data_IF_215857359082
#
_entry.id   IF_215857359082
#
_cell.length_a   1.000
_cell.length_b   1.000
_cell.length_c   1.000
_cell.angle_alpha   90.00
_cell.angle_beta   90.00
_cell.angle_gamma   90.00
#
_symmetry.space_group_name_H-M   'P 1'
#
loop_
_entity.id
_entity.type
_entity.pdbx_description
1 polymer ?
#
# COMPACT_ATOMS: atom_id res chain seq x y z
N UNK A 1 23.30 -16.57 29.48
CA UNK A 1 23.49 -15.23 28.56
C UNK A 1 24.28 -15.11 27.58
N UNK A 2 25.69 -16.18 27.53
CA UNK A 2 26.45 -15.94 26.70
C UNK A 2 25.75 -16.83 25.24
N UNK A 3 25.81 -17.82 25.37
CA UNK A 3 24.63 -18.61 24.46
C UNK A 3 24.26 -18.26 23.37
N UNK A 4 23.07 -16.99 23.54
CA UNK A 4 21.78 -16.69 22.84
C UNK A 4 22.56 -15.45 22.27
N UNK A 5 23.63 -14.44 22.22
CA UNK A 5 24.08 -13.81 22.03
C UNK A 5 25.04 -14.79 20.99
N UNK A 6 25.90 -15.51 21.08
CA UNK A 6 26.60 -16.33 20.84
C UNK A 6 26.02 -16.52 19.33
N UNK A 7 24.30 -17.69 19.46
CA UNK A 7 24.12 -18.00 18.10
C UNK A 7 23.71 -17.06 17.47
N UNK A 8 23.28 -16.10 17.71
CA UNK A 8 22.95 -15.02 16.82
C UNK A 8 23.72 -13.94 16.41
N UNK A 9 25.01 -14.26 16.55
CA UNK A 9 26.05 -13.39 15.67
C UNK A 9 26.88 -14.70 14.76
N UNK A 10 27.17 -15.86 15.30
CA UNK A 10 27.56 -17.27 14.71
C UNK A 10 26.56 -18.48 13.98
N UNK A 11 25.62 -18.11 14.15
CA UNK A 11 24.90 -18.77 13.77
C UNK A 11 25.20 -20.50 14.49
N UNK A 12 24.32 -21.67 15.25
CA UNK A 12 24.30 -22.56 15.68
C UNK A 12 25.45 -23.24 14.99
N UNK A 13 26.35 -23.18 15.50
CA UNK A 13 27.55 -24.66 15.39
C UNK A 13 26.79 -26.18 14.66
N UNK A 14 26.58 -26.70 13.64
CA UNK A 14 26.15 -27.76 13.35
C UNK A 14 24.63 -28.03 12.98
N UNK A 15 24.40 -26.37 12.64
CA UNK A 15 23.32 -26.96 11.18
C UNK A 15 23.59 -26.83 10.05
N UNK A 16 22.71 -28.37 9.36
CA UNK A 16 23.17 -28.08 7.89
C UNK A 16 23.15 -27.00 6.84
N UNK A 17 24.39 -26.97 6.03
CA UNK A 17 24.34 -25.97 4.78
C UNK A 17 23.39 -25.88 4.25
N UNK A 18 22.88 -24.26 3.73
CA UNK A 18 21.68 -24.01 3.18
C UNK A 18 22.32 -25.30 2.09
N UNK A 19 21.00 -25.90 1.79
CA UNK A 19 21.02 -26.98 0.71
C UNK A 19 19.77 -26.39 0.03
N UNK A 20 19.91 -26.82 -1.56
CA UNK A 20 18.99 -26.19 -2.99
C UNK A 20 16.99 -26.59 -2.22
N UNK A 21 17.19 -27.44 -1.39
CA UNK A 21 16.07 -27.87 -1.01
C UNK A 21 15.19 -27.24 0.10
N UNK A 22 16.11 -26.45 0.81
CA UNK A 22 15.91 -25.30 1.72
C UNK A 22 15.56 -24.24 1.36
N UNK A 23 15.31 -24.35 -0.12
CA UNK A 23 15.23 -22.39 -1.03
C UNK A 23 13.20 -22.91 -0.74
N UNK A 24 13.26 -21.32 -0.71
CA UNK A 24 11.50 -21.51 -1.29
C UNK A 24 11.18 -21.70 -2.54
N UNK A 25 10.42 -22.72 -2.54
CA UNK A 25 9.47 -23.23 -4.03
C UNK A 25 8.31 -22.61 -4.00
N UNK A 26 7.91 -21.72 -3.06
CA UNK A 26 6.45 -20.75 -3.49
C UNK A 26 6.45 -19.71 -2.48
N UNK A 27 5.89 -18.45 -2.47
CA UNK A 27 5.51 -17.22 -1.98
C UNK A 27 5.02 -17.20 -0.39
N UNK A 28 4.66 -18.40 -0.22
CA UNK A 28 4.10 -18.98 1.12
C UNK A 28 5.52 -19.18 2.12
N UNK A 29 6.03 -19.68 1.80
CA UNK A 29 7.67 -20.57 1.81
C UNK A 29 8.76 -19.21 2.14
N UNK A 30 8.87 -18.32 1.13
CA UNK A 30 9.59 -16.83 0.69
C UNK A 30 8.78 -15.96 1.74
N UNK A 31 7.72 -15.90 1.99
CA UNK A 31 6.86 -15.06 2.84
C UNK A 31 7.69 -15.37 4.81
N UNK A 32 7.65 -16.62 5.20
CA UNK A 32 7.94 -17.10 6.16
C UNK A 32 9.44 -17.56 6.81
N UNK A 33 10.11 -17.69 5.75
CA UNK A 33 11.89 -17.81 5.20
C UNK A 33 12.14 -16.40 5.54
N UNK A 34 11.65 -15.56 5.17
CA UNK A 34 12.26 -13.46 5.23
C UNK A 34 11.29 -13.53 6.66
N UNK A 35 10.16 -13.43 7.03
CA UNK A 35 9.89 -13.38 7.93
C UNK A 35 10.75 -13.49 8.97
N UNK A 36 11.08 -14.83 9.51
CA UNK A 36 11.93 -15.27 10.07
C UNK A 36 13.50 -14.92 10.05
N UNK A 37 13.88 -14.85 8.74
CA UNK A 37 15.55 -14.31 9.04
C UNK A 37 15.39 -12.65 9.30
N UNK A 38 14.77 -12.00 8.68
CA UNK A 38 14.78 -10.12 8.94
C UNK A 38 13.68 -10.08 9.80
N UNK A 39 13.42 -10.88 10.67
CA UNK A 39 12.10 -10.57 12.16
C UNK A 39 13.13 -8.84 12.68
N UNK A 40 14.10 -9.18 13.19
CA UNK A 40 14.65 -8.06 13.88
C UNK A 40 15.03 -6.69 12.73
N UNK A 41 14.53 -6.95 11.50
CA UNK A 41 15.12 -5.61 10.62
C UNK A 41 13.52 -5.04 10.44
N UNK A 42 12.57 -6.20 10.36
CA UNK A 42 11.21 -5.30 9.97
C UNK A 42 10.62 -4.36 11.93
N UNK A 43 11.20 -5.00 12.89
CA UNK A 43 11.34 -3.96 14.00
C UNK A 43 11.91 -2.58 13.58
N UNK A 44 13.21 -2.65 13.19
CA UNK A 44 14.03 -1.49 13.21
C UNK A 44 13.27 -0.76 12.36
N UNK A 45 13.00 -1.34 10.57
CA UNK A 45 12.23 -0.30 9.63
C UNK A 45 10.69 -0.10 10.69
N UNK A 46 10.06 -0.59 11.60
CA UNK A 46 8.81 0.02 12.37
C UNK A 46 9.44 1.10 13.06
N UNK A 47 10.86 1.01 13.43
CA UNK A 47 11.31 2.26 14.45
C UNK A 47 11.50 3.47 13.49
N UNK A 48 12.23 3.29 12.49
CA UNK A 48 11.88 4.16 11.29
C UNK A 48 10.77 4.88 10.73
N UNK A 49 9.40 4.10 10.60
CA UNK A 49 8.71 4.56 9.86
C UNK A 49 7.98 5.67 10.97
N UNK A 50 8.14 5.25 12.95
CA UNK A 50 7.47 5.78 13.77
C UNK A 50 7.59 7.11 14.13
N UNK A 51 9.34 7.51 13.33
CA UNK A 51 9.44 8.89 13.34
C UNK A 51 8.37 9.39 12.65
N UNK A 52 8.07 9.44 11.44
CA UNK A 52 6.92 10.22 10.71
C UNK A 52 5.08 9.79 11.34
N UNK A 53 5.50 8.88 12.39
CA UNK A 53 3.96 8.99 13.24
C UNK A 53 3.49 9.18 14.39
N UNK A 54 4.94 10.01 14.69
CA UNK A 54 5.14 11.03 16.09
C UNK A 54 4.02 11.58 15.56
N UNK A 55 3.68 12.57 15.14
CA UNK A 55 2.57 14.02 15.22
C UNK A 55 1.52 12.86 15.54
N UNK A 56 0.87 12.33 15.04
CA UNK A 56 -0.55 10.87 14.99
C UNK A 56 -0.22 10.94 16.28
N UNK A 57 0.62 10.07 16.87
CA UNK A 57 0.82 9.46 18.07
C UNK A 57 0.60 10.55 19.05
N UNK A 58 1.08 11.71 18.69
CA UNK A 58 1.10 12.92 19.98
C UNK A 58 -0.40 13.40 20.08
N UNK A 59 -0.85 13.42 18.44
CA UNK A 59 -2.11 13.52 18.72
C UNK A 59 -3.26 12.88 18.99
N UNK A 60 -3.34 11.23 18.95
CA UNK A 60 -4.01 10.42 19.76
C UNK A 60 -3.66 10.33 21.10
N UNK A 61 -2.57 10.38 21.39
CA UNK A 61 -2.82 10.74 23.16
C UNK A 61 -3.41 11.63 23.61
N UNK A 62 -3.12 12.96 23.08
CA UNK A 62 -4.36 14.46 23.52
C UNK A 62 -5.30 13.76 23.56
N UNK A 63 -6.02 13.50 22.60
CA UNK A 63 -7.38 13.11 22.14
C UNK A 63 -8.19 12.46 23.21
N UNK A 64 -6.89 10.54 22.90
CA UNK A 64 -7.33 10.16 24.20
C UNK A 64 -7.51 10.80 25.68
N UNK A 65 -6.77 11.21 26.21
CA UNK A 65 -6.47 11.63 27.55
C UNK A 65 -8.11 12.64 27.44
N UNK A 66 -8.36 13.24 26.84
CA UNK A 66 -9.78 14.17 26.69
C UNK A 66 -10.81 13.42 26.46
N UNK A 67 -10.93 12.33 25.82
CA UNK A 67 -11.87 11.52 25.75
C UNK A 67 -12.26 11.09 27.58
N UNK A 68 -11.25 10.53 27.76
CA UNK A 68 -11.00 9.76 29.01
C UNK A 68 -11.37 10.71 30.41
N UNK A 69 -11.06 12.32 30.43
CA UNK A 69 -11.29 13.11 31.24
C UNK A 69 -12.76 13.79 30.88
N UNK A 70 -13.02 13.55 29.75
CA UNK A 70 -15.06 13.91 29.54
C UNK A 70 -15.69 12.82 29.75
N UNK A 71 -15.47 11.51 29.67
CA UNK A 71 -15.91 10.16 29.81
C UNK A 71 -16.44 9.46 31.68
N UNK A 72 -16.02 10.58 33.05
CA UNK A 72 -16.28 10.47 34.09
C UNK A 72 -15.53 9.68 34.27
N UNK A 73 -14.82 8.34 33.66
CA UNK A 73 -13.93 7.22 33.88
C UNK A 73 -13.12 7.47 34.81
N UNK A 74 -12.12 8.56 35.10
CA UNK A 74 -11.08 9.45 35.94
C UNK A 74 -12.39 10.24 37.31
N UNK A 75 -13.89 10.59 37.19
CA UNK A 75 -15.00 11.06 37.82
C UNK A 75 -14.44 10.67 39.34
N UNK A 76 -13.96 11.04 40.40
CA UNK A 76 -13.56 10.75 41.52
C UNK A 76 -15.50 10.49 42.53
N UNK A 77 -16.22 11.07 42.24
CA UNK A 77 -17.57 10.98 42.34
C UNK A 77 -18.54 10.70 41.41
N UNK A 78 -19.48 9.97 42.20
CA UNK A 78 -20.78 8.96 41.42
C UNK A 78 -21.79 10.02 40.52
N UNK A 79 -21.77 11.21 41.11
CA UNK A 79 -22.30 12.27 40.57
C UNK A 79 -21.23 12.40 38.82
N UNK A 80 -20.67 12.63 39.01
CA UNK A 80 -19.79 12.39 37.57
C UNK A 80 -19.79 11.36 36.82
N UNK A 81 -19.91 10.47 37.32
CA UNK A 81 -19.96 9.21 36.59
C UNK A 81 -21.43 8.91 36.12
N UNK A 82 -22.41 9.33 36.87
CA UNK A 82 -23.73 9.64 36.35
C UNK A 82 -23.75 10.27 35.06
N UNK A 83 -23.43 11.67 34.93
CA UNK A 83 -23.27 12.49 33.92
C UNK A 83 -22.78 12.07 32.46
N UNK A 84 -21.58 11.18 32.69
CA UNK A 84 -21.23 10.46 31.36
C UNK A 84 -22.02 9.69 30.10
N UNK A 85 -23.35 9.64 30.82
CA UNK A 85 -24.24 8.81 30.33
C UNK A 85 -25.51 9.59 29.58
N UNK A 86 -25.39 10.94 29.74
CA UNK A 86 -26.13 11.46 29.34
C UNK A 86 -26.18 12.08 27.51
N UNK A 87 -27.23 11.84 26.95
CA UNK A 87 -27.08 12.24 25.65
C UNK A 87 -26.27 13.97 25.24
N UNK A 88 -26.43 14.62 25.95
CA UNK A 88 -25.19 15.57 25.62
C UNK A 88 -23.75 15.00 25.93
N UNK A 89 -23.44 14.02 26.76
CA UNK A 89 -22.19 13.87 26.30
C UNK A 89 -21.65 12.67 25.38
N UNK A 90 -22.71 12.30 24.89
CA UNK A 90 -22.52 11.18 24.08
C UNK A 90 -22.40 12.38 22.65
N UNK A 91 -23.44 13.46 22.31
CA UNK A 91 -22.95 14.41 21.60
C UNK A 91 -21.69 14.66 21.56
N UNK A 92 -21.12 15.50 22.77
CA UNK A 92 -19.94 16.11 23.22
C UNK A 92 -18.71 15.07 22.53
N UNK A 93 -18.87 13.24 22.73
CA UNK A 93 -17.75 12.58 22.33
C UNK A 93 -17.64 12.18 20.87
N UNK A 94 -19.27 12.62 20.36
CA UNK A 94 -19.17 12.67 18.72
C UNK A 94 -17.99 13.83 17.88
N UNK A 95 -18.36 15.16 18.87
CA UNK A 95 -17.56 16.31 18.22
C UNK A 95 -16.35 15.74 18.32
N UNK A 96 -15.46 15.12 19.91
CA UNK A 96 -14.02 14.83 19.69
C UNK A 96 -13.78 14.13 19.11
N UNK A 97 -14.67 13.06 18.50
CA UNK A 97 -13.94 11.86 17.32
C UNK A 97 -13.83 12.92 15.80
N UNK A 98 -14.78 13.88 15.70
CA UNK A 98 -14.56 14.43 14.22
C UNK A 98 -13.56 15.19 14.88
N UNK A 99 -13.03 15.69 15.68
CA UNK A 99 -11.90 17.12 15.61
C UNK A 99 -10.68 15.83 16.02
N UNK A 100 -10.76 14.75 16.03
CA UNK A 100 -9.59 13.74 16.02
C UNK A 100 -9.12 13.48 14.55
N UNK A 101 -10.50 12.96 14.32
CA UNK A 101 -10.01 12.53 12.78
C UNK A 101 -9.43 13.45 11.54
N UNK A 102 -10.20 14.66 11.82
CA UNK A 102 -9.50 16.03 10.76
C UNK A 102 -8.02 16.66 11.62
N UNK A 103 -7.70 16.67 12.67
CA UNK A 103 -6.02 16.65 12.86
C UNK A 103 -5.34 15.57 12.34
N UNK A 104 -5.63 14.27 12.16
CA UNK A 104 -5.38 12.59 11.94
C UNK A 104 -5.12 13.21 10.39
N UNK A 105 -5.66 14.30 9.76
CA UNK A 105 -5.53 14.31 8.27
C UNK A 105 -4.13 15.27 7.77
N UNK A 106 -3.60 15.85 8.22
CA UNK A 106 -2.10 16.18 7.69
C UNK A 106 -1.56 15.22 8.86
N UNK A 107 -1.71 14.47 9.82
CA UNK A 107 -0.54 13.84 10.24
C UNK A 107 -0.09 12.18 9.74
N UNK A 108 -1.75 11.86 9.19
CA UNK A 108 -1.33 10.65 8.09
C UNK A 108 -0.68 11.18 6.75
N UNK A 109 -0.86 12.63 6.09
CA UNK A 109 -0.24 13.05 5.28
C UNK A 109 1.16 12.91 5.25
N UNK A 110 1.88 12.84 6.94
CA UNK A 110 3.00 12.88 7.28
C UNK A 110 4.21 11.67 6.86
N UNK A 111 2.96 10.61 7.91
CA UNK A 111 2.79 9.27 7.74
C UNK A 111 2.95 8.51 6.12
N UNK A 112 2.23 9.14 5.43
CA UNK A 112 2.33 8.77 4.32
C UNK A 112 4.16 9.05 3.54
N UNK A 113 4.37 10.20 3.94
CA UNK A 113 6.07 10.15 3.26
C UNK A 113 6.60 8.96 3.87
N UNK A 114 6.28 8.70 5.48
CA UNK A 114 7.59 7.53 5.42
C UNK A 114 7.10 6.39 4.99
N UNK A 115 5.92 6.01 4.48
CA UNK A 115 5.34 4.74 4.35
C UNK A 115 6.08 4.44 2.95
N UNK A 116 6.44 5.68 2.02
CA UNK A 116 7.47 5.00 1.13
C UNK A 116 9.02 4.57 1.12
N UNK A 117 9.48 4.77 2.27
CA UNK A 117 10.37 4.54 2.66
C UNK A 117 10.64 3.08 3.59
N UNK A 118 9.53 2.87 4.34
CA UNK A 118 9.01 1.30 4.78
C UNK A 118 8.56 0.20 3.49
N UNK A 119 8.15 0.52 3.35
CA UNK A 119 7.87 -0.34 1.76
C UNK A 119 8.99 -0.24 0.81
N UNK A 120 9.35 0.57 0.48
CA UNK A 120 10.92 0.16 -0.50
C UNK A 120 11.60 -1.06 -0.10
N UNK A 121 11.78 -0.78 1.62
CA UNK A 121 12.58 -1.97 2.09
C UNK A 121 11.88 -2.59 2.45
N UNK A 122 10.62 -3.00 2.77
CA UNK A 122 9.95 -4.39 3.02
C UNK A 122 9.44 -4.94 1.66
N UNK A 123 9.36 -4.27 0.62
CA UNK A 123 9.09 -5.27 -0.66
C UNK A 123 10.50 -5.72 -1.14
N UNK A 124 11.51 -5.17 -1.25
CA UNK A 124 12.72 -5.75 -1.78
C UNK A 124 13.23 -6.95 -0.71
N UNK A 125 12.98 -6.68 0.92
CA UNK A 125 13.19 -8.13 1.79
C UNK A 125 12.26 -9.13 1.16
N UNK A 126 10.83 -8.84 0.73
CA UNK A 126 9.93 -9.72 0.62
C UNK A 126 10.21 -10.72 -0.59
N UNK A 127 11.09 -10.18 -1.76
CA UNK A 127 11.14 -10.87 -2.23
C UNK A 127 12.78 -11.16 -2.23
N UNK A 128 13.55 -10.99 -1.33
CA UNK A 128 14.96 -11.74 -0.72
C UNK A 128 15.68 -10.40 -1.34
N UNK A 129 15.71 -9.75 -2.20
CA UNK A 129 16.43 -8.82 -2.44
C UNK A 129 17.26 -8.13 -1.55
N UNK A 130 18.26 -7.91 -1.39
CA UNK A 130 19.39 -7.46 -0.41
C UNK A 130 18.46 -5.80 -0.64
N UNK A 131 18.52 -5.27 0.56
CA UNK A 131 18.30 -3.55 1.05
C UNK A 131 18.93 -3.19 2.45
N UNK A 132 20.00 -2.17 1.80
CA UNK A 132 20.15 -1.06 2.99
C UNK A 132 19.28 -0.28 3.77
N UNK A 133 19.00 -0.66 4.96
CA UNK A 133 17.38 -0.54 5.70
C UNK A 133 17.71 1.45 5.74
N UNK A 134 18.60 1.98 6.10
CA UNK A 134 18.77 3.16 6.13
C UNK A 134 18.87 3.95 4.97
N UNK A 135 19.94 3.92 4.04
CA UNK A 135 19.97 4.32 2.73
C UNK A 135 18.76 4.45 1.82
N UNK A 136 18.38 3.50 1.86
CA UNK A 136 17.16 2.82 0.74
C UNK A 136 16.08 3.32 1.32
N UNK A 137 15.82 3.64 2.46
CA UNK A 137 14.51 4.24 3.13
C UNK A 137 14.51 5.63 2.49
N UNK A 138 15.63 6.24 2.90
CA UNK A 138 15.68 7.72 2.72
C UNK A 138 15.48 8.14 1.01
N UNK A 139 16.31 7.21 0.74
CA UNK A 139 16.11 7.55 -0.76
C UNK A 139 15.05 7.79 -1.58
N UNK A 140 14.18 6.29 -0.82
CA UNK A 140 13.01 6.35 -1.19
C UNK A 140 11.63 7.22 -0.89
N UNK A 141 11.91 7.88 0.40
CA UNK A 141 10.98 9.19 1.07
C UNK A 141 11.86 10.07 -0.22
N UNK A 142 12.89 10.47 -0.03
CA UNK A 142 13.44 11.85 -1.10
C UNK A 142 12.59 11.53 -2.25
N UNK A 143 12.52 10.04 -3.22
CA UNK A 143 12.03 10.00 -4.58
C UNK A 143 10.65 10.43 -4.59
N UNK A 144 9.91 10.42 -3.67
CA UNK A 144 8.34 9.98 -3.46
C UNK A 144 7.97 10.59 -2.56
N UNK A 145 8.36 11.56 -1.99
CA UNK A 145 7.49 12.03 -0.95
C UNK A 145 6.19 12.80 -1.40
N UNK A 146 6.08 13.31 -2.49
CA UNK A 146 5.00 14.22 -2.92
C UNK A 146 3.80 13.04 -2.98
N UNK A 147 4.20 11.83 -3.87
CA UNK A 147 3.01 10.45 -3.94
C UNK A 147 2.54 10.49 -2.56
N UNK A 148 3.58 10.29 -1.48
CA UNK A 148 3.46 9.81 -0.38
C UNK A 148 2.28 10.38 0.72
N UNK A 149 2.85 11.81 0.38
CA UNK A 149 2.21 12.78 1.32
C UNK A 149 0.86 12.61 0.61
N UNK A 150 0.88 12.96 -0.62
CA UNK A 150 -0.98 13.23 -1.30
C UNK A 150 -2.10 11.69 -1.00
N UNK A 151 -0.96 10.03 -1.03
CA UNK A 151 -1.76 9.52 -0.28
C UNK A 151 -1.76 8.97 0.68
N UNK A 152 -0.79 9.74 1.92
CA UNK A 152 -1.18 9.90 2.84
C UNK A 152 -2.65 11.15 3.15
N UNK A 153 -2.87 12.26 3.01
CA UNK A 153 -3.63 12.97 3.30
C UNK A 153 -5.09 12.25 2.50
N UNK A 154 -4.91 11.96 1.40
CA UNK A 154 -6.05 11.01 0.81
C UNK A 154 -6.64 9.73 1.60
N UNK A 155 -5.97 8.73 2.40
CA UNK A 155 -6.48 8.32 3.85
C UNK A 155 -6.89 8.78 4.75
N UNK A 156 -6.19 9.94 5.38
CA UNK A 156 -7.04 10.68 6.63
C UNK A 156 -8.39 10.99 6.20
N UNK A 157 -8.39 11.79 4.91
CA UNK A 157 -9.54 12.27 4.10
C UNK A 157 -10.70 11.43 4.22
N UNK A 158 -10.34 9.89 3.57
CA UNK A 158 -10.78 8.94 3.41
C UNK A 158 -12.05 8.29 4.46
N UNK A 159 -11.01 8.35 6.07
CA UNK A 159 -11.26 8.25 7.00
C UNK A 159 -12.49 8.95 7.74
N UNK A 160 -12.54 10.64 8.07
CA UNK A 160 -12.76 11.85 8.11
C UNK A 160 -14.30 11.78 7.01
N UNK A 161 -13.74 11.65 5.83
CA UNK A 161 -15.44 11.39 5.40
C UNK A 161 -16.41 10.16 5.80
N UNK A 162 -15.86 9.11 6.05
CA UNK A 162 -16.70 7.65 5.99
C UNK A 162 -17.16 8.30 7.13
N UNK A 163 -16.18 8.90 8.56
CA UNK A 163 -17.09 9.24 9.51
C UNK A 163 -18.22 9.88 9.62
N UNK A 164 -17.65 10.99 9.11
CA UNK A 164 -18.95 12.22 9.12
C UNK A 164 -20.33 11.97 7.86
N UNK A 165 -19.77 11.27 6.98
CA UNK A 165 -20.93 10.41 5.94
C UNK A 165 -21.72 9.44 6.80
N UNK A 166 -21.14 8.87 7.73
CA UNK A 166 -21.70 7.58 8.05
C UNK A 166 -22.80 8.19 9.15
N UNK A 167 -22.29 9.07 9.88
CA UNK A 167 -23.10 9.98 10.88
C UNK A 167 -24.05 10.82 10.76
N UNK A 168 -24.15 11.51 9.53
CA UNK A 168 -24.76 12.39 8.81
C UNK A 168 -26.49 11.51 8.12
N UNK A 169 -25.72 10.20 7.41
CA UNK A 169 -27.13 9.45 6.75
C UNK A 169 -27.09 8.67 7.98
N UNK A 170 -26.63 8.10 8.60
CA UNK A 170 -27.43 7.37 9.96
C UNK A 170 -28.60 8.43 10.97
N UNK A 171 -28.32 9.62 10.85
CA UNK A 171 -28.79 10.13 11.56
C UNK A 171 -30.00 10.67 10.80
N UNK A 172 -30.20 10.64 9.68
CA UNK A 172 -31.40 10.96 8.11
C UNK A 172 -32.30 9.66 8.61
N UNK A 173 -31.69 8.49 8.43
CA UNK A 173 -32.08 7.22 8.86
C UNK A 173 -33.32 7.15 10.15
N UNK A 174 -32.69 7.85 10.79
CA UNK A 174 -33.41 7.96 12.37
C UNK A 174 -34.59 8.84 12.35
N UNK A 175 -34.10 10.00 11.70
CA UNK A 175 -35.31 10.99 12.20
C UNK A 175 -35.99 10.97 10.77
N UNK A 176 -35.57 10.64 9.30
CA UNK A 176 -36.56 10.93 8.12
C UNK A 176 -36.96 9.89 8.07
N UNK A 177 -36.24 8.78 7.55
CA UNK A 177 -36.83 7.43 6.85
C UNK A 177 -35.61 6.40 7.08
N UNK A 178 -35.96 5.09 6.86
CA UNK A 178 -34.69 4.58 7.01
C UNK A 178 -34.10 3.74 5.68
N UNK A 179 -34.64 4.66 4.32
CA UNK A 179 -34.01 4.36 3.29
C UNK A 179 -32.64 4.65 3.30
N UNK A 180 -32.58 6.00 3.87
CA UNK A 180 -30.76 6.32 4.23
C UNK A 180 -29.99 5.26 4.92
N UNK A 181 -30.17 4.19 5.06
CA UNK A 181 -29.16 3.38 5.37
C UNK A 181 -28.20 3.06 4.31
N UNK A 182 -29.24 2.81 3.02
CA UNK A 182 -28.56 2.32 1.79
C UNK A 182 -27.08 3.78 1.53
N UNK A 183 -27.21 5.06 1.40
CA UNK A 183 -26.03 5.18 1.07
C UNK A 183 -25.26 5.38 2.09
N UNK A 184 -25.55 5.62 3.85
CA UNK A 184 -24.54 5.20 4.52
C UNK A 184 -23.24 3.68 4.46
N UNK A 185 -24.24 2.82 4.27
CA UNK A 185 -23.33 1.28 3.86
C UNK A 185 -22.66 1.39 2.75
N UNK A 186 -23.18 2.12 1.97
CA UNK A 186 -22.25 2.57 0.25
C UNK A 186 -21.33 3.24 0.65
N UNK A 187 -21.06 3.97 1.31
CA UNK A 187 -20.09 4.67 2.03
C UNK A 187 -19.05 4.01 2.85
N UNK A 188 -18.98 3.06 3.81
CA UNK A 188 -18.52 1.97 4.22
C UNK A 188 -17.68 1.13 3.14
N UNK A 189 -19.16 0.89 2.09
CA UNK A 189 -18.10 -0.14 0.93
C UNK A 189 -16.93 0.62 0.27
N UNK A 190 -17.36 2.07 -0.17
CA UNK A 190 -16.39 2.64 -1.00
C UNK A 190 -14.74 2.72 -0.28
N UNK A 191 -14.98 3.03 0.77
CA UNK A 191 -14.07 3.33 1.68
C UNK A 191 -13.12 2.01 2.06
N UNK A 192 -13.80 0.69 2.34
CA UNK A 192 -13.22 -0.46 2.53
C UNK A 192 -12.34 -0.81 0.80
N UNK A 193 -13.20 -0.62 0.04
CA UNK A 193 -12.74 -0.56 -1.29
C UNK A 193 -11.03 0.25 -1.44
N UNK A 194 -11.30 1.34 -1.06
CA UNK A 194 -9.86 2.42 -0.78
C UNK A 194 -9.06 1.72 -0.33
N UNK A 195 -8.90 1.34 1.05
CA UNK A 195 -8.39 0.89 1.65
C UNK A 195 -7.49 -0.28 1.00
N UNK A 196 -8.22 -1.37 0.39
CA UNK A 196 -7.85 -2.66 -0.67
C UNK A 196 -6.60 -2.09 -1.14
N UNK A 197 -7.14 -0.76 -2.06
CA UNK A 197 -6.68 -0.49 -3.39
C UNK A 197 -5.07 -0.11 -2.36
N UNK A 198 -4.93 1.03 -1.29
CA UNK A 198 -4.34 1.52 -0.11
C UNK A 198 -3.05 0.28 -0.11
N UNK A 199 -2.88 -0.84 0.20
CA UNK A 199 -2.08 -1.99 -0.14
C UNK A 199 -1.33 -2.22 -0.92
N UNK A 200 -1.40 -1.34 -2.05
CA UNK A 200 -0.88 -1.48 -3.54
C UNK A 200 -0.44 -0.19 -3.93
N UNK A 201 -1.10 0.49 -3.34
CA UNK A 201 -0.60 2.10 -3.80
C UNK A 201 1.01 2.78 -3.14
N UNK A 202 1.59 1.83 -2.15
CA UNK A 202 2.74 2.45 -2.01
C UNK A 202 4.16 1.36 -2.68
N UNK A 203 3.59 0.14 -2.18
CA UNK A 203 4.50 -0.77 -3.06
C UNK A 203 4.63 -0.68 -5.04
N UNK A 204 3.29 -0.16 -5.53
CA UNK A 204 3.65 0.49 -6.72
C UNK A 204 4.28 1.42 -6.97
N UNK A 205 3.83 2.51 -6.15
CA UNK A 205 4.85 3.84 -6.14
C UNK A 205 6.45 3.74 -5.60
N UNK A 206 7.10 2.88 -4.86
CA UNK A 206 7.77 2.64 -5.08
C UNK A 206 9.14 1.91 -6.09
N UNK A 207 7.93 1.31 -6.73
CA UNK A 207 8.29 -0.09 -7.92
C UNK A 207 8.23 0.35 -9.22
N UNK A 208 7.26 1.32 -9.57
CA UNK A 208 7.43 1.44 -11.30
C UNK A 208 6.82 3.87 -11.17
N UNK A 209 7.80 4.33 -12.49
CA UNK A 209 7.72 5.10 -12.25
C UNK A 209 6.53 5.66 -13.20
N UNK A 210 4.75 6.25 -12.40
CA UNK A 210 4.14 6.05 -13.17
C UNK A 210 2.89 7.98 -12.43
N UNK A 211 2.46 8.48 -12.95
CA UNK A 211 1.62 9.53 -12.38
C UNK A 211 0.39 8.95 -11.50
N UNK A 212 0.30 9.89 -10.32
CA UNK A 212 -0.50 9.31 -9.42
C UNK A 212 -2.28 8.49 -9.72
N UNK A 213 -2.23 9.71 -10.37
CA UNK A 213 -3.50 9.23 -10.95
C UNK A 213 -3.75 7.41 -12.16
N UNK A 214 -2.55 7.42 -12.63
CA UNK A 214 -2.55 5.97 -13.01
C UNK A 214 -1.89 5.28 -12.44
N UNK A 215 -1.29 5.75 -11.50
CA UNK A 215 -1.15 4.47 -10.55
C UNK A 215 -2.31 4.33 -9.30
N UNK A 216 -2.66 5.27 -9.03
CA UNK A 216 -4.32 4.93 -8.54
C UNK A 216 -5.27 3.53 -9.05
N UNK A 217 -5.67 4.09 -10.65
CA UNK A 217 -6.36 3.16 -11.38
C UNK A 217 -5.51 1.54 -11.62
N UNK A 218 -4.38 1.91 -11.69
CA UNK A 218 -3.93 0.03 -11.68
C UNK A 218 -4.23 -0.60 -10.93
N UNK A 219 -3.89 0.11 -9.44
CA UNK A 219 -4.34 -0.69 -7.93
C UNK A 219 -5.70 -1.04 -8.40
N UNK A 220 -6.67 -0.22 -8.56
CA UNK A 220 -8.21 0.01 -8.40
C UNK A 220 -8.19 -1.44 -9.60
N UNK A 221 -7.86 -1.68 -10.91
CA UNK A 221 -7.83 -2.84 -11.46
C UNK A 221 -7.30 -3.92 -10.79
N UNK A 222 -6.39 -4.22 -10.46
CA UNK A 222 -5.62 -4.99 -9.49
C UNK A 222 -6.70 -5.63 -8.29
N UNK A 223 -6.61 -4.71 -7.65
CA UNK A 223 -8.01 -5.00 -6.69
C UNK A 223 -9.11 -5.75 -6.81
N UNK A 224 -9.80 -4.88 -8.14
CA UNK A 224 -11.11 -5.72 -8.55
C UNK A 224 -10.62 -6.99 -8.86
N UNK A 225 -9.43 -7.46 -9.98
CA UNK A 225 -9.38 -8.80 -10.11
C UNK A 225 -9.30 -9.82 -9.40
N UNK A 226 -8.80 -8.87 -8.26
CA UNK A 226 -8.40 -9.67 -7.00
C UNK A 226 -9.22 -9.50 -5.51
N UNK A 227 -10.30 -9.23 -5.81
CA UNK A 227 -11.37 -8.47 -4.45
C UNK A 227 -11.73 -9.49 -3.14
N UNK A 228 -12.09 -10.77 -3.93
CA UNK A 228 -11.54 -11.20 -2.16
C UNK A 228 -10.34 -11.80 -1.94
N UNK A 229 -9.33 -11.97 -2.61
CA UNK A 229 -7.81 -11.82 -1.81
C UNK A 229 -7.43 -10.68 -1.10
N UNK A 230 -7.98 -9.68 -1.94
CA UNK A 230 -7.49 -8.20 -1.34
C UNK A 230 -7.92 -8.19 -0.12
N UNK A 231 -9.65 -8.28 -0.25
CA UNK A 231 -10.38 -8.46 1.20
C UNK A 231 -9.95 -8.98 2.50
N UNK A 232 -9.46 -10.42 2.36
CA UNK A 232 -9.13 -11.24 3.13
C UNK A 232 -7.79 -10.79 3.65
N UNK A 233 -6.77 -10.17 2.92
CA UNK A 233 -5.52 -9.80 3.71
C UNK A 233 -6.08 -8.33 4.36
N UNK A 234 -7.10 -7.38 3.78
CA UNK A 234 -7.52 -6.59 4.89
C UNK A 234 -7.95 -6.99 6.07
N UNK A 235 -8.48 -8.31 5.81
CA UNK A 235 -9.38 -8.96 6.77
C UNK A 235 -8.38 -8.92 8.51
N UNK A 236 -7.34 -9.91 7.80
CA UNK A 236 -6.31 -10.41 8.04
C UNK A 236 -5.78 -9.49 8.91
N UNK A 237 -5.12 -8.24 8.41
CA UNK A 237 -4.64 -7.00 9.21
C UNK A 237 -5.37 -6.07 10.23
N UNK A 238 -6.65 -6.02 10.12
CA UNK A 238 -7.62 -5.49 10.71
C UNK A 238 -8.08 -6.19 11.98
N UNK A 239 -8.21 -7.66 12.09
CA UNK A 239 -8.87 -8.14 12.66
C UNK A 239 -8.26 -8.60 14.09
N UNK A 240 -6.76 -8.79 13.57
CA UNK A 240 -6.10 -8.84 14.97
C UNK A 240 -6.00 -7.69 15.90
N UNK A 241 -5.67 -6.30 15.81
CA UNK A 241 -6.00 -5.36 16.39
C UNK A 241 -7.53 -5.38 17.18
N UNK A 242 -8.19 -5.18 15.91
CA UNK A 242 -9.89 -5.16 16.30
C UNK A 242 -10.19 -6.33 17.83
N UNK A 243 -9.90 -7.82 17.30
CA UNK A 243 -10.25 -8.53 18.18
C UNK A 243 -9.80 -8.30 20.06
N UNK A 244 -8.27 -7.53 19.64
CA UNK A 244 -7.77 -6.97 21.14
C UNK A 244 -7.96 -5.75 21.46
N UNK A 245 -8.81 -4.73 20.96
CA UNK A 245 -9.56 -3.75 21.79
C UNK A 245 -10.58 -4.08 21.78
N UNK A 246 -11.61 -5.16 21.63
CA UNK A 246 -12.70 -5.37 21.51
C UNK A 246 -13.27 -6.45 22.84
N UNK A 247 -12.52 -7.35 22.37
CA UNK A 247 -12.57 -8.64 23.50
C UNK A 247 -11.17 -8.94 24.95
N UNK A 248 -10.44 -8.11 24.96
CA UNK A 248 -9.33 -8.05 25.58
C UNK A 248 -8.82 -6.71 26.65
N UNK A 249 -9.36 -6.89 28.14
CA UNK A 249 -8.94 -6.08 28.76
C UNK A 249 -7.83 -5.36 28.60
N UNK A 250 -7.43 -3.84 28.83
CA UNK A 250 -6.46 -3.15 28.32
C UNK A 250 -5.98 -3.60 26.75
N UNK A 251 -7.33 -3.63 26.12
CA UNK A 251 -6.53 -4.17 24.61
C UNK A 251 -6.27 -2.77 23.94
N UNK A 252 -6.73 -1.37 24.24
CA UNK A 252 -6.12 -0.22 23.55
C UNK A 252 -4.48 -0.19 23.32
N UNK A 253 -3.94 -0.19 25.07
CA UNK A 253 -2.98 -0.42 25.36
C UNK A 253 -1.65 -1.21 24.79
N UNK A 254 -2.14 -2.84 24.42
CA UNK A 254 -1.40 -3.83 23.96
C UNK A 254 -1.37 -3.53 22.37
N UNK A 255 -2.88 -3.17 21.83
CA UNK A 255 -2.34 -2.72 20.22
C UNK A 255 -1.25 -1.32 20.34
N UNK A 256 -1.62 -0.34 20.79
CA UNK A 256 -0.45 0.82 20.84
C UNK A 256 0.98 0.10 21.23
N UNK A 257 1.41 -0.96 22.02
CA UNK A 257 2.36 -1.18 22.37
C UNK A 257 3.01 -2.26 21.13
N UNK A 258 1.92 -3.46 20.06
CA UNK A 258 1.98 -3.98 19.44
C UNK A 258 2.46 -2.98 18.35
N UNK A 259 2.13 -1.70 18.07
CA UNK A 259 1.86 -1.16 16.72
C UNK A 259 3.36 -0.04 16.96
N UNK A 260 3.55 -0.12 18.30
CA UNK A 260 4.97 0.53 18.64
C UNK A 260 6.73 -0.33 18.29
N UNK A 261 6.05 -1.61 18.23
CA UNK A 261 7.04 -2.59 18.38
C UNK A 261 7.61 -3.00 16.73
N UNK A 262 6.52 -3.52 16.30
CA UNK A 262 6.10 -4.37 14.77
C UNK A 262 5.22 -3.97 14.24
N UNK A 263 3.82 -3.56 14.42
CA UNK A 263 2.66 -4.06 13.83
C UNK A 263 2.53 -2.81 12.65
N UNK A 264 3.28 -1.94 12.27
CA UNK A 264 3.43 -1.83 11.22
C UNK A 264 4.17 -2.17 10.13
N UNK A 265 5.26 -2.76 10.31
CA UNK A 265 6.40 -3.19 9.77
C UNK A 265 5.89 -4.86 9.15
N UNK A 266 4.88 -5.42 10.04
CA UNK A 266 4.69 -6.60 9.84
C UNK A 266 3.01 -6.26 8.92
N UNK A 267 2.38 -5.41 8.77
CA UNK A 267 1.26 -5.39 8.20
C UNK A 267 1.73 -4.46 7.19
N UNK A 268 2.99 -3.84 6.60
CA UNK A 268 3.71 -3.34 5.32
C UNK A 268 4.71 -4.34 4.87
N UNK A 269 5.13 -5.61 5.65
CA UNK A 269 5.76 -6.64 5.17
C UNK A 269 4.57 -7.79 4.40
N UNK A 270 3.23 -8.43 5.31
CA UNK A 270 2.27 -8.41 4.44
C UNK A 270 1.93 -7.51 3.26
N UNK A 271 1.64 -6.71 3.38
CA UNK A 271 1.21 -6.01 2.00
C UNK A 271 2.24 -5.99 0.86
N UNK A 272 3.42 -5.35 1.28
CA UNK A 272 4.70 -5.88 0.62
C UNK A 272 4.81 -7.06 -0.64
N UNK A 273 4.74 -8.15 0.67
CA UNK A 273 4.39 -10.01 -0.42
C UNK A 273 3.42 -10.04 -0.97
N UNK A 274 1.88 -9.74 -0.40
CA UNK A 274 1.15 -9.05 -1.37
C UNK A 274 0.82 -8.68 -2.76
N UNK A 275 1.29 -8.14 -2.70
CA UNK A 275 1.73 -7.01 -3.81
C UNK A 275 2.92 -7.49 -4.88
N UNK A 276 3.69 -7.74 -4.49
CA UNK A 276 4.96 -8.60 -5.07
C UNK A 276 4.11 -9.90 -5.76
N UNK A 277 2.79 -10.38 -4.97
CA UNK A 277 2.39 -11.73 -5.92
C UNK A 277 1.04 -10.98 -7.01
N UNK A 278 0.96 -9.46 -6.64
CA UNK A 278 -0.11 -9.25 -7.70
C UNK A 278 0.90 -9.02 -8.95
N UNK A 279 1.82 -8.10 -8.71
CA UNK A 279 3.00 -7.44 -9.91
C UNK A 279 3.49 -8.75 -10.59
N UNK A 280 4.09 -9.47 -10.29
CA UNK A 280 4.46 -11.04 -10.83
C UNK A 280 3.59 -11.73 -11.70
N UNK A 281 1.93 -11.67 -10.94
CA UNK A 281 0.83 -11.58 -11.97
C UNK A 281 0.38 -11.22 -13.02
N UNK A 282 0.07 -9.51 -12.86
CA UNK A 282 -0.07 -8.66 -13.81
C UNK A 282 0.57 -7.81 -14.35
N UNK A 283 2.04 -7.29 -13.98
CA UNK A 283 2.76 -6.51 -14.27
C UNK A 283 4.16 -6.72 -15.03
N UNK A 284 4.71 -7.78 -14.32
CA UNK A 284 5.95 -7.83 -14.56
C UNK A 284 5.85 -8.78 -16.02
N UNK A 285 4.98 -9.66 -16.18
CA UNK A 285 4.82 -10.52 -17.62
C UNK A 285 5.07 -9.92 -18.36
N UNK A 286 4.22 -8.25 -18.68
CA UNK A 286 3.81 -7.37 -19.48
C UNK A 286 5.40 -6.41 -19.38
N UNK A 287 5.85 -6.13 -19.08
CA UNK A 287 7.40 -5.60 -18.86
C UNK A 287 8.61 -6.06 -19.57
N UNK A 288 8.79 -5.66 -20.36
CA UNK A 288 10.56 -6.47 -21.39
C UNK A 288 11.38 -6.34 -20.07
N UNK A 289 12.07 -7.48 -20.02
CA UNK A 289 13.30 -7.69 -19.12
C UNK A 289 12.65 -7.46 -17.51
N UNK A 290 11.67 -7.73 -16.96
CA UNK A 290 10.92 -7.54 -15.80
C UNK A 290 11.33 -8.65 -15.37
N UNK A 291 11.73 -9.38 -14.58
CA UNK A 291 12.18 -10.51 -13.63
C UNK A 291 10.92 -11.31 -13.02
N UNK A 292 10.62 -12.52 -12.76
CA UNK A 292 9.48 -12.94 -12.28
C UNK A 292 9.57 -13.77 -10.97
N UNK A 293 9.05 -13.83 -10.14
CA UNK A 293 9.10 -14.86 -9.03
C UNK A 293 10.70 -14.77 -8.32
N UNK A 294 10.75 -13.75 -8.47
CA UNK A 294 12.27 -13.08 -7.49
C UNK A 294 12.23 -13.92 -6.32
N UNK A 295 13.24 -14.63 -5.70
CA UNK A 295 13.46 -14.91 -4.54
C UNK A 295 12.76 -16.42 -4.25
N UNK A 296 12.22 -17.10 -5.66
CA UNK A 296 11.67 -18.51 -5.57
C UNK A 296 12.60 -19.46 -6.89
N UNK A 297 13.03 -20.36 -5.45
CA UNK A 297 14.09 -21.45 -6.45
C UNK A 297 13.15 -22.11 -7.62
N UNK A 298 13.27 -22.04 -8.56
CA UNK A 298 13.52 -22.90 -9.65
C UNK A 298 14.21 -23.95 -10.42
N UNK A 299 14.15 -25.28 -10.38
CA UNK A 299 14.92 -26.56 -10.40
C UNK A 299 15.52 -26.19 -12.24
N UNK A 300 14.96 -25.30 -12.86
CA UNK A 300 15.63 -24.84 -14.40
C UNK A 300 17.22 -24.55 -14.17
N UNK A 301 17.64 -23.99 -12.70
CA UNK A 301 19.10 -23.19 -13.20
C UNK A 301 19.99 -23.76 -13.05
N UNK A 302 20.12 -25.40 -13.10
CA UNK A 302 21.11 -26.04 -13.13
C UNK A 302 21.51 -26.80 -14.40
N UNK A 303 20.15 -26.90 -15.32
CA UNK A 303 20.16 -27.72 -16.77
C UNK A 303 20.77 -27.34 -17.84
N UNK A 304 20.91 -25.75 -17.91
CA UNK A 304 21.20 -24.92 -19.21
C UNK A 304 22.73 -25.00 -19.62
N UNK A 305 22.95 -25.80 -19.38
CA UNK A 305 24.35 -25.96 -19.93
C UNK A 305 24.45 -27.10 -21.11
N UNK A 306 23.16 -27.90 -21.29
CA UNK A 306 23.20 -28.31 -22.70
C UNK A 306 22.40 -27.78 -23.71
N UNK A 307 22.67 -27.85 -24.74
CA UNK A 307 22.02 -27.46 -25.81
C UNK A 307 20.65 -28.29 -26.06
N UNK A 308 19.53 -27.71 -26.20
CA UNK A 308 18.11 -28.52 -26.62
C UNK A 308 17.66 -27.62 -27.44
N UNK A 309 17.35 -27.07 -28.31
CA UNK A 309 16.42 -26.84 -29.53
C UNK A 309 15.21 -26.82 -29.31
N UNK A 310 14.54 -26.02 -28.44
CA UNK A 310 12.91 -26.44 -28.81
C UNK A 310 12.21 -25.38 -29.68
N UNK A 311 11.50 -25.97 -30.52
CA UNK A 311 11.20 -25.04 -31.38
C UNK A 311 9.73 -23.88 -30.92
N UNK A 312 10.11 -22.58 -30.92
CA UNK A 312 8.97 -21.92 -30.81
C UNK A 312 8.15 -22.25 -31.49
N UNK A 313 6.80 -21.43 -31.09
CA UNK A 313 5.24 -21.46 -31.64
C UNK A 313 5.65 -20.29 -32.60
N UNK A 314 5.53 -20.50 -33.97
CA UNK A 314 5.60 -19.63 -34.90
C UNK A 314 5.20 -18.43 -34.42
N UNK A 315 6.22 -17.10 -34.74
CA UNK A 315 5.41 -15.92 -34.05
C UNK A 315 4.80 -15.31 -35.09
N UNK A 316 3.30 -14.84 -34.32
CA UNK A 316 2.47 -13.92 -35.02
C UNK A 316 3.55 -12.75 -36.11
N UNK A 317 3.50 -12.74 -37.41
CA UNK A 317 3.95 -11.98 -38.53
C UNK A 317 3.85 -10.50 -38.11
N UNK A 318 4.42 -9.83 -37.72
CA UNK A 318 4.85 -8.28 -36.56
C UNK A 318 5.95 -7.96 -37.98
N UNK A 319 5.64 -8.15 -39.19
CA UNK A 319 6.33 -7.30 -39.74
C UNK A 319 6.03 -5.65 -39.73
N UNK A 320 6.33 -4.83 -39.06
CA UNK A 320 6.31 -3.63 -39.40
C UNK A 320 6.73 -3.66 -40.85
N UNK A 321 6.45 -2.41 -41.48
CA UNK A 321 6.83 -1.66 -42.71
C UNK A 321 8.16 -1.40 -42.13
N UNK A 322 8.94 -1.63 -43.11
CA UNK A 322 10.76 -0.77 -42.72
C UNK A 322 10.63 0.15 -41.76
N UNK A 323 11.06 0.54 -40.82
CA UNK A 323 10.99 1.73 -39.90
C UNK A 323 12.66 2.37 -40.63
N UNK A 324 11.89 3.42 -41.49
CA UNK A 324 12.72 4.11 -41.79
C UNK A 324 13.98 4.75 -40.97
N UNK A 325 14.96 4.84 -41.53
CA UNK A 325 16.22 5.23 -40.89
C UNK A 325 16.48 6.48 -40.75
N UNK A 326 16.41 7.37 -39.34
CA UNK A 326 16.84 8.59 -39.56
C UNK A 326 17.85 8.87 -40.54
N UNK A 327 18.50 8.44 -40.69
CA UNK A 327 19.58 8.79 -42.25
C UNK A 327 19.07 8.65 -43.44
N UNK A 328 17.82 7.97 -43.54
CA UNK A 328 16.88 8.20 -44.91
C UNK A 328 15.91 8.92 -45.28
N UNK A 329 15.88 9.66 -43.60
CA UNK A 329 14.94 10.99 -44.34
C UNK A 329 15.46 11.78 -45.26
N UNK A 330 15.25 12.65 -46.08
CA UNK A 330 15.56 13.25 -47.17
C UNK A 330 15.58 15.21 -46.10
N UNK A 331 16.99 15.23 -45.63
CA UNK A 331 17.81 15.95 -45.44
C UNK A 331 16.96 17.47 -45.71
N UNK A 332 16.24 18.35 -45.22
CA UNK A 332 15.31 19.58 -45.76
C UNK A 332 16.07 20.35 -45.57
N UNK A 333 16.26 20.73 -47.23
CA UNK A 333 16.83 22.12 -47.74
C UNK A 333 17.61 21.16 -49.37
N UNK A 334 16.61 21.73 -49.86
CA UNK A 334 16.97 21.78 -51.41
C UNK A 334 15.47 21.49 -52.44
N UNK A 335 14.86 22.38 -53.36
CA UNK A 335 13.57 22.23 -54.22
C UNK A 335 12.66 22.53 -53.09
N UNK A 336 12.39 23.91 -52.95
CA UNK A 336 10.80 24.64 -53.44
C UNK A 336 10.60 24.61 -55.46
N UNK A 337 10.01 24.42 -55.80
CA UNK A 337 9.14 24.63 -56.79
C UNK A 337 8.12 25.71 -56.70
N UNK A 338 8.39 26.87 -57.48
CA UNK A 338 7.34 28.09 -57.92
C UNK A 338 5.89 27.96 -57.82
N UNK A 339 5.26 28.66 -56.92
CA UNK A 339 3.76 29.35 -57.51
C UNK A 339 3.99 29.22 -59.01
N UNK A 340 2.88 28.78 -59.24
CA UNK A 340 1.97 28.78 -60.55
C UNK A 340 0.22 28.34 -60.41
N UNK A 341 -0.36 29.48 -61.38
CA UNK A 341 -1.60 30.06 -61.98
C UNK A 341 -2.02 28.84 -62.29
N UNK A 342 -3.66 28.95 -62.15
CA UNK A 342 -4.76 28.07 -63.46
C UNK A 342 -4.44 26.62 -62.66
N UNK A 343 -6.06 25.68 -62.72
CA UNK A 343 -7.21 26.59 -63.45
C UNK A 343 -8.20 25.88 -62.75
N UNK A 344 -9.05 26.64 -62.13
CA UNK A 344 -10.80 26.42 -61.98
C UNK A 344 -11.49 26.24 -63.18
N UNK A 345 -12.33 24.92 -63.67
CA UNK A 345 -13.75 24.83 -64.29
C UNK A 345 -15.17 25.09 -63.24
N UNK A 346 -15.70 25.91 -63.62
CA UNK A 346 -17.00 26.15 -63.18
C UNK A 346 -18.06 24.96 -63.49
N UNK A 347 -18.73 24.39 -63.44
CA UNK A 347 -20.32 23.88 -64.13
C UNK A 347 -20.58 22.65 -62.86
N UNK A 348 -21.88 22.85 -62.14
CA UNK A 348 -22.71 23.88 -62.46
C UNK A 348 -24.06 22.93 -62.24
N UNK A 349 -25.19 23.35 -61.23
CA UNK A 349 -26.73 22.66 -61.74
C UNK A 349 -27.08 21.48 -60.97
N UNK A 350 -28.12 20.72 -60.47
CA UNK A 350 -29.24 21.70 -59.69
C UNK A 350 -30.22 21.14 -59.07
N UNK A 351 -30.99 21.54 -58.37
CA UNK A 351 -32.42 21.16 -57.92
C UNK A 351 -32.31 20.98 -55.99
#
# INVERSE_FOLDING_TARGET
MAGLFNSYYYGKAGKADFTVENLPKNRRELFFQTLRVRFSGIISVNLLFLVFCLPAIVWTGFNLLAILAASGLMAETAEGAEAALDASALQNTAGMLTTYLLGMVPCLGIAGIGSTGEMYVLRNWARDDHSFMFSDFKDAVKGNWKYGLLAGLINGLSLLLCYVAYMFYGNMATTNSVFFVIPQMFVVVCVVVWWMINMLIFPMMVTYDMKFGQLVRNCAIMVVARLPWSLLWLAVTALLPFILVMYIPYGIPIVAVLYLVIGFGLTGFIYASYANACFDRFLNPRIEGAPVNKGIYTDTDDDDDDEDDVPLPPRPDYSHPPVQRYEDLPKNGENKPETNSEDQPSGGEGA
#
